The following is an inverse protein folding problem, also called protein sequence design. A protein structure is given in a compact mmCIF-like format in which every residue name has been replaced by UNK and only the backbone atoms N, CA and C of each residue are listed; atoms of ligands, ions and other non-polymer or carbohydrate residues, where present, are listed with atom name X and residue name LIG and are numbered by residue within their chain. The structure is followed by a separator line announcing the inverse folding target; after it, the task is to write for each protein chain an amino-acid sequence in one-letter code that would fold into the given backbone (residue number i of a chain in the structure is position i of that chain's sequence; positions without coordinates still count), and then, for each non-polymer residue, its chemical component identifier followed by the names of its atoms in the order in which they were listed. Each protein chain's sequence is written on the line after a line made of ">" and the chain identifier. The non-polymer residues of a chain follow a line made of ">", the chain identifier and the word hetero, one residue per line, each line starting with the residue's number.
data_IF_000554286935
#
_entry.id   IF_000554286935
#
_cell.length_a   1.000
_cell.length_b   1.000
_cell.length_c   1.000
_cell.angle_alpha   90.00
_cell.angle_beta   90.00
_cell.angle_gamma   90.00
#
_symmetry.space_group_name_H-M   'P 1'
#
loop_
_entity.id
_entity.type
_entity.pdbx_description
1 polymer ?
#
# COMPACT_ATOMS: atom_id res chain seq x y z
N UNK A 1 13.07 -3.42 3.17
CA UNK A 1 12.63 -2.58 1.89
C UNK A 1 11.61 -1.74 2.48
N UNK A 2 11.86 -0.39 1.29
CA UNK A 2 11.05 0.71 1.49
C UNK A 2 10.87 1.09 -0.12
N UNK A 3 9.31 1.64 -0.38
CA UNK A 3 9.62 2.39 -1.97
C UNK A 3 8.78 3.31 -0.98
N UNK A 4 9.48 4.64 -1.84
CA UNK A 4 9.20 5.93 -1.65
C UNK A 4 8.07 6.55 -2.49
N UNK A 5 6.74 7.09 -1.81
CA UNK A 5 5.67 7.63 -2.96
C UNK A 5 5.56 9.03 -2.59
N UNK A 6 5.65 10.12 -3.80
CA UNK A 6 6.12 11.47 -3.70
C UNK A 6 4.76 11.94 -4.46
N UNK A 7 3.84 12.93 -3.53
CA UNK A 7 2.94 14.17 -4.34
C UNK A 7 3.65 15.26 -5.21
N UNK A 8 3.62 14.66 -6.38
CA UNK A 8 4.15 16.36 -7.55
C UNK A 8 3.10 16.97 -8.09
N UNK A 9 2.18 17.01 -7.51
CA UNK A 9 0.46 17.56 -7.46
C UNK A 9 0.69 18.94 -6.85
N UNK A 10 -0.82 19.97 -6.76
CA UNK A 10 -0.78 21.12 -6.56
C UNK A 10 -1.59 21.01 -5.39
N UNK A 11 -2.37 19.85 -4.90
CA UNK A 11 -3.07 19.30 -4.08
C UNK A 11 -3.21 18.33 -3.06
N UNK A 12 -2.94 17.76 -1.90
CA UNK A 12 -3.04 17.22 -0.98
C UNK A 12 -4.11 16.18 -1.51
N UNK A 13 -3.14 14.97 -1.35
CA UNK A 13 -3.80 13.35 -2.02
C UNK A 13 -3.59 12.43 -0.91
N UNK A 14 -5.01 11.91 -0.82
CA UNK A 14 -4.55 10.24 0.17
C UNK A 14 -4.44 9.21 -1.02
N UNK A 15 -3.84 8.61 -0.39
CA UNK A 15 -3.60 7.29 -1.42
C UNK A 15 -3.68 6.15 -0.70
N UNK A 16 -4.36 5.24 -1.38
CA UNK A 16 -4.43 4.12 -0.89
C UNK A 16 -3.42 3.07 -1.43
N UNK A 17 -2.78 1.98 -0.73
CA UNK A 17 -1.51 0.76 -1.05
C UNK A 17 -2.05 -0.44 -0.43
N UNK A 18 -1.74 -1.07 -1.79
CA UNK A 18 -2.26 -2.63 -1.94
C UNK A 18 -1.48 -3.66 -2.32
N UNK A 19 -1.34 -4.58 -1.57
CA UNK A 19 -0.63 -5.48 -2.00
C UNK A 19 -1.01 -6.98 -2.24
N UNK A 20 -1.07 -7.59 -3.22
CA UNK A 20 -1.10 -9.02 -4.08
C UNK A 20 0.29 -10.02 -4.04
N UNK A 21 -0.19 -10.98 -4.12
CA UNK A 21 0.70 -11.96 -4.95
C UNK A 21 0.32 -12.08 -5.64
N UNK A 22 1.78 -12.19 -6.86
CA UNK A 22 1.32 -12.26 -8.05
C UNK A 22 2.00 -14.23 -8.36
N UNK A 23 0.28 -14.63 -9.19
CA UNK A 23 0.32 -15.86 -9.72
C UNK A 23 0.80 -15.82 -10.76
N UNK A 24 1.50 -17.40 -11.37
CA UNK A 24 1.87 -17.29 -12.76
C UNK A 24 2.81 -15.79 -13.31
N UNK A 25 3.71 -15.34 -12.63
CA UNK A 25 4.45 -13.89 -13.18
C UNK A 25 5.06 -14.70 -14.73
N UNK A 26 4.97 -13.43 -15.82
CA UNK A 26 5.30 -13.51 -16.69
C UNK A 26 4.34 -14.03 -18.34
N UNK A 27 3.04 -14.58 -17.53
CA UNK A 27 1.71 -14.61 -18.99
C UNK A 27 1.56 -13.39 -18.97
N UNK A 28 0.60 -13.07 -20.03
CA UNK A 28 -0.25 -12.28 -20.42
C UNK A 28 -1.19 -11.57 -19.51
N UNK A 29 -1.23 -10.67 -18.93
CA UNK A 29 -1.99 -9.28 -18.34
C UNK A 29 -3.76 -10.38 -17.78
N UNK A 30 -4.14 -10.82 -18.93
CA UNK A 30 -5.45 -11.45 -18.81
C UNK A 30 -5.99 -12.49 -18.44
N UNK A 31 -4.39 -13.11 -17.82
CA UNK A 31 -4.45 -14.48 -17.25
C UNK A 31 -3.00 -14.45 -16.48
N UNK A 32 -2.81 -13.48 -15.97
CA UNK A 32 -2.15 -13.39 -15.04
C UNK A 32 -3.06 -13.07 -13.50
N UNK A 33 -2.70 -13.74 -11.95
CA UNK A 33 -3.93 -13.94 -10.92
C UNK A 33 -2.97 -13.11 -10.14
N UNK A 34 -3.79 -12.53 -9.30
CA UNK A 34 -3.54 -11.68 -8.54
C UNK A 34 -4.45 -12.39 -6.74
N UNK A 35 -3.71 -12.57 -5.79
CA UNK A 35 -3.73 -13.15 -4.58
C UNK A 35 -3.36 -12.04 -3.68
N UNK A 36 -4.93 -11.02 -3.10
CA UNK A 36 -5.00 -10.30 -2.18
C UNK A 36 -4.25 -10.42 -0.67
N UNK A 37 -2.98 -10.18 -0.45
CA UNK A 37 -2.27 -10.25 0.79
C UNK A 37 -3.07 -10.84 1.96
N UNK A 38 -4.34 -9.59 2.34
CA UNK A 38 -5.60 -9.19 2.83
C UNK A 38 -6.13 -10.68 3.22
N UNK A 39 -5.97 -11.62 2.20
CA UNK A 39 -6.92 -12.83 2.02
C UNK A 39 -6.02 -14.11 2.23
N UNK A 40 -4.85 -13.49 2.15
CA UNK A 40 -3.71 -14.80 2.14
C UNK A 40 -3.49 -15.53 3.60
N UNK A 41 -3.74 -16.70 4.04
CA UNK A 41 -3.66 -16.84 5.14
C UNK A 41 -2.91 -17.16 6.07
N UNK A 42 -0.88 -17.22 5.18
CA UNK A 42 0.06 -17.18 5.69
C UNK A 42 0.96 -16.13 5.09
N UNK A 43 0.55 -15.11 5.37
CA UNK A 43 1.00 -13.76 3.90
C UNK A 43 2.89 -13.54 4.35
N UNK A 44 3.56 -14.22 3.42
CA UNK A 44 4.83 -13.81 2.96
C UNK A 44 5.83 -12.80 3.26
N UNK A 45 4.34 -11.47 2.86
CA UNK A 45 5.41 -9.99 2.91
C UNK A 45 3.96 -9.61 3.38
N UNK A 46 4.42 -8.29 3.80
CA UNK A 46 3.61 -7.28 4.35
C UNK A 46 3.75 -5.95 4.09
N UNK A 47 2.80 -5.20 3.22
CA UNK A 47 3.02 -3.63 3.12
C UNK A 47 2.71 -2.44 4.34
N UNK A 48 3.50 -1.34 4.36
CA UNK A 48 2.73 -0.59 5.27
C UNK A 48 3.30 0.77 5.17
N UNK A 49 1.99 1.63 5.39
CA UNK A 49 1.17 1.67 5.81
C UNK A 49 0.37 1.36 4.19
N UNK A 50 -1.04 0.89 5.12
CA UNK A 50 -1.98 0.98 3.58
C UNK A 50 -2.86 2.04 3.10
N UNK A 51 -2.87 3.17 3.81
CA UNK A 51 -3.01 4.31 3.86
C UNK A 51 -2.35 5.28 4.04
N UNK A 52 -2.12 6.19 3.74
CA UNK A 52 -1.36 7.78 3.06
C UNK A 52 -1.89 9.33 2.52
N UNK A 53 -1.71 9.96 3.58
CA UNK A 53 -2.09 11.53 3.02
C UNK A 53 -0.82 12.13 2.74
N UNK A 54 -0.62 12.56 1.08
CA UNK A 54 0.91 13.51 0.96
C UNK A 54 -0.20 14.85 0.74
N UNK A 55 1.01 15.94 1.29
CA UNK A 55 0.87 17.08 0.87
C UNK A 55 1.59 17.32 -0.57
N UNK A 56 1.26 18.12 -1.41
CA UNK A 56 2.30 18.99 -2.52
C UNK A 56 3.44 18.93 -2.19
N UNK A 57 4.16 17.96 -3.07
CA UNK A 57 5.58 18.10 -2.55
C UNK A 57 6.20 17.00 -1.72
N UNK A 58 5.42 16.41 -0.73
CA UNK A 58 5.66 15.42 0.60
C UNK A 58 6.00 14.15 -0.78
N UNK A 59 7.11 13.72 0.29
CA UNK A 59 7.70 12.44 0.52
C UNK A 59 6.95 11.08 1.54
N UNK A 60 6.55 10.43 1.59
CA UNK A 60 6.80 9.18 2.83
C UNK A 60 7.16 7.82 2.54
N UNK A 61 7.29 6.95 2.85
CA UNK A 61 7.63 5.55 2.59
C UNK A 61 6.87 4.78 2.85
N UNK A 62 6.36 3.64 2.04
CA UNK A 62 6.23 2.29 2.44
C UNK A 62 6.83 1.18 2.80
N UNK A 63 6.74 0.81 3.78
CA UNK A 63 7.79 -0.27 4.62
C UNK A 63 7.19 -1.68 3.65
N UNK A 64 7.99 -2.59 3.48
CA UNK A 64 7.42 -3.63 2.73
C UNK A 64 8.57 -4.88 3.79
N UNK A 65 7.68 -5.47 4.78
CA UNK A 65 8.45 -6.11 5.53
C UNK A 65 8.43 -7.82 5.64
N UNK A 66 9.04 -8.60 5.14
CA UNK A 66 9.00 -10.05 5.19
C UNK A 66 8.61 -10.49 6.58
N UNK A 67 7.32 -11.46 6.63
CA UNK A 67 7.00 -12.11 7.39
C UNK A 67 7.57 -13.89 7.88
N UNK A 68 7.72 -14.02 7.29
CA UNK A 68 8.37 -15.61 7.17
C UNK A 68 9.62 -15.85 6.16
N UNK A 69 10.27 -16.72 6.49
CA UNK A 69 11.72 -17.21 5.22
C UNK A 69 10.04 -17.95 4.34
N UNK A 70 10.39 -17.82 3.10
CA UNK A 70 10.08 -18.13 1.81
C UNK A 70 10.48 -19.31 1.46
N UNK A 71 9.60 -20.79 1.44
CA UNK A 71 10.72 -21.48 0.92
C UNK A 71 10.94 -21.40 -0.61
N UNK A 72 10.52 -20.99 -1.72
CA UNK A 72 10.60 -20.55 -2.83
C UNK A 72 10.31 -18.82 -3.14
N UNK A 73 11.11 -17.85 -4.10
CA UNK A 73 11.09 -17.06 -4.89
C UNK A 73 9.55 -16.67 -5.08
N UNK A 74 9.01 -15.32 -4.83
CA UNK A 74 7.53 -15.28 -4.77
C UNK A 74 7.40 -13.53 -5.28
N UNK A 75 6.88 -13.56 -6.53
CA UNK A 75 6.59 -12.32 -7.00
C UNK A 75 5.55 -11.69 -6.58
N UNK A 76 5.27 -9.99 -6.33
CA UNK A 76 4.15 -9.35 -5.56
C UNK A 76 4.12 -8.24 -6.51
N UNK A 77 2.86 -7.57 -6.11
CA UNK A 77 2.37 -6.06 -7.12
C UNK A 77 2.22 -5.42 -5.95
N UNK A 78 2.83 -4.55 -5.58
CA UNK A 78 2.16 -3.33 -4.73
C UNK A 78 2.05 -1.80 -5.99
N UNK A 79 0.54 -2.17 -5.22
CA UNK A 79 -0.32 -1.24 -6.16
C UNK A 79 -0.72 0.47 -5.00
N UNK A 80 -0.20 1.26 -5.49
CA UNK A 80 -0.25 2.78 -5.31
C UNK A 80 -1.35 3.49 -5.77
N UNK A 81 -2.76 3.85 -5.36
CA UNK A 81 -3.60 4.67 -6.34
C UNK A 81 -4.14 5.50 -5.37
N UNK A 82 -4.63 6.82 -6.28
CA UNK A 82 -5.36 8.31 -5.56
C UNK A 82 -6.61 7.76 -5.13
N UNK A 83 -7.09 7.83 -3.81
CA UNK A 83 -8.09 7.84 -3.47
C UNK A 83 -9.55 8.88 -4.24
N UNK A 84 -10.34 8.87 -4.99
CA UNK A 84 -11.31 9.99 -5.49
C UNK A 84 -12.47 9.80 -4.16
N UNK A 85 -12.60 10.68 -3.43
CA UNK A 85 -14.00 11.02 -3.02
C UNK A 85 -13.82 11.87 -1.79
N UNK A 86 -12.42 11.90 -1.02
CA UNK A 86 -11.75 11.85 0.19
C UNK A 86 -12.52 13.44 0.31
N UNK A 87 -12.29 14.66 -0.65
CA UNK A 87 -13.03 15.82 -0.74
C UNK A 87 -14.35 15.94 -0.36
N UNK A 88 -14.40 15.63 0.83
CA UNK A 88 -15.83 16.12 1.34
C UNK A 88 -16.16 16.76 3.23
N UNK A 89 -16.19 17.80 2.92
CA UNK A 89 -16.25 19.05 4.22
C UNK A 89 -15.25 18.97 5.80
N UNK A 90 -15.54 20.35 5.45
CA UNK A 90 -14.94 20.95 6.85
C UNK A 90 -14.06 21.74 6.97
N UNK A 91 -13.43 22.77 7.02
CA UNK A 91 -11.96 23.53 7.65
C UNK A 91 -11.50 22.82 8.84
N UNK A 92 -10.59 23.21 8.72
CA UNK A 92 -9.65 22.92 10.38
C UNK A 92 -9.44 21.57 10.97
N UNK A 93 -9.16 20.85 10.51
CA UNK A 93 -8.24 19.38 11.76
C UNK A 93 -7.87 18.72 11.33
N UNK A 94 -6.04 18.88 10.75
CA UNK A 94 -5.11 18.19 11.69
C UNK A 94 -5.36 16.90 10.84
N UNK A 95 -4.92 16.59 9.84
CA UNK A 95 -4.98 14.86 8.95
C UNK A 95 -4.35 13.63 9.92
N UNK A 96 -4.69 13.04 11.07
CA UNK A 96 -4.78 12.44 12.17
C UNK A 96 -4.21 11.53 11.47
N UNK A 97 -3.04 11.29 12.45
CA UNK A 97 -1.98 9.98 12.42
C UNK A 97 -2.68 8.71 13.33
N UNK A 98 -3.30 8.20 12.62
CA UNK A 98 -3.92 6.82 12.76
C UNK A 98 -3.11 5.67 13.45
N UNK A 99 -2.16 5.86 14.76
CA UNK A 99 -1.23 5.04 15.10
C UNK A 99 -2.01 4.12 16.11
N UNK A 100 -2.75 2.69 15.08
CA UNK A 100 -3.06 1.66 16.31
C UNK A 100 -1.87 0.89 17.09
N UNK A 101 -1.61 0.76 17.91
CA UNK A 101 -0.71 0.13 18.92
C UNK A 101 -1.80 -0.87 18.97
N UNK A 102 -1.07 -2.57 18.85
CA UNK A 102 -2.15 -3.42 19.30
C UNK A 102 -0.63 -4.47 19.87
N UNK A 103 -1.02 -4.48 21.12
CA UNK A 103 -0.18 -5.02 22.11
C UNK A 103 -0.94 -6.15 22.57
N UNK A 104 0.07 -7.63 22.37
CA UNK A 104 -0.41 -8.84 22.83
C UNK A 104 -0.09 -8.96 24.46
#
# INVERSE_FOLDING_TARGET
>A
MTVQVSNLGDRPEYVSVALSRLLNPGVPLPVEELEAIGDTPMPGLYATPFRLSLAPGQSKFITLKPLNRLPAEQAYRLVVRPEKGVLGTGRDQTAGVLVVNIAY
#
